data_IF_402121803487
#
_entry.id   IF_402121803487
#
_cell.length_a   1.000
_cell.length_b   1.000
_cell.length_c   1.000
_cell.angle_alpha   90.00
_cell.angle_beta   90.00
_cell.angle_gamma   90.00
#
_symmetry.space_group_name_H-M   'P 1'
#
loop_
_entity.id
_entity.type
_entity.pdbx_description
1 polymer ?
#
# COMPACT_ATOMS: atom_id res chain seq x y z
N UNK A 1 -10.74 25.17 8.69
CA UNK A 1 -10.31 23.68 9.06
C UNK A 1 -10.33 22.33 8.27
N UNK A 2 -12.04 22.38 7.86
CA UNK A 2 -11.61 21.26 7.18
C UNK A 2 -10.95 20.79 5.94
N UNK A 3 -10.90 22.47 5.19
CA UNK A 3 -9.73 22.45 3.64
C UNK A 3 -8.67 22.19 4.28
N UNK A 4 -8.16 22.90 5.53
CA UNK A 4 -6.61 22.53 5.94
C UNK A 4 -6.47 21.04 6.25
N UNK A 5 -7.15 20.39 7.14
CA UNK A 5 -6.70 18.98 7.36
C UNK A 5 -6.91 18.31 5.88
N UNK A 6 -8.09 18.61 4.77
CA UNK A 6 -7.92 17.99 3.37
C UNK A 6 -6.41 18.09 2.43
N UNK A 7 -6.01 19.25 2.93
CA UNK A 7 -4.84 20.35 2.15
C UNK A 7 -3.74 19.54 2.79
N UNK A 8 -3.51 18.83 4.16
CA UNK A 8 -2.72 17.85 4.87
C UNK A 8 -2.37 16.60 4.53
N UNK A 9 -4.00 16.14 4.31
CA UNK A 9 -4.29 14.66 3.43
C UNK A 9 -3.87 14.14 1.76
N UNK A 10 -4.02 15.60 1.30
CA UNK A 10 -3.74 15.62 0.01
C UNK A 10 -1.99 15.47 -0.24
N UNK A 11 -1.61 15.99 0.65
CA UNK A 11 0.15 16.47 0.76
C UNK A 11 0.37 15.31 1.09
N UNK A 12 0.14 14.32 2.26
CA UNK A 12 0.80 13.29 2.90
C UNK A 12 0.60 12.22 1.58
N UNK A 13 -0.71 12.14 1.15
CA UNK A 13 -1.06 11.28 -0.17
C UNK A 13 0.34 11.49 -0.86
N UNK A 14 0.58 12.21 -1.18
CA UNK A 14 1.40 12.79 -2.56
C UNK A 14 2.91 12.78 -1.84
N UNK A 15 2.91 12.66 -0.53
CA UNK A 15 4.46 12.35 -0.44
C UNK A 15 4.53 10.46 -0.11
N UNK A 16 3.82 9.62 0.50
CA UNK A 16 3.49 8.30 0.40
C UNK A 16 3.57 7.99 -1.24
N UNK A 17 3.12 8.55 -1.80
CA UNK A 17 3.24 8.27 -3.24
C UNK A 17 5.00 8.08 -3.89
N UNK A 18 5.24 9.15 -3.47
CA UNK A 18 7.01 9.70 -3.85
C UNK A 18 7.62 8.52 -2.98
N UNK A 19 7.36 8.09 -1.77
CA UNK A 19 8.29 7.06 -1.20
C UNK A 19 8.09 6.02 -1.78
N UNK A 20 6.83 5.60 -2.58
CA UNK A 20 6.54 4.40 -3.00
C UNK A 20 7.61 4.40 -4.24
N UNK A 21 7.31 5.55 -5.14
CA UNK A 21 8.20 5.68 -6.44
C UNK A 21 9.44 5.31 -5.90
N UNK A 22 10.30 6.13 -5.28
CA UNK A 22 12.00 5.93 -5.03
C UNK A 22 12.18 4.76 -4.78
N UNK A 23 10.94 3.91 -3.78
CA UNK A 23 11.35 2.54 -3.57
C UNK A 23 11.29 1.40 -4.59
N UNK A 24 10.59 1.48 -5.79
CA UNK A 24 10.26 0.84 -7.42
C UNK A 24 11.84 1.55 -7.31
N UNK A 25 12.04 2.67 -8.18
CA UNK A 25 13.16 3.06 -8.87
C UNK A 25 14.35 2.08 -8.06
N UNK A 26 14.47 1.90 -6.83
CA UNK A 26 15.54 1.18 -6.66
C UNK A 26 15.95 -0.13 -6.61
N UNK A 27 14.64 -0.73 -7.09
CA UNK A 27 14.71 -2.36 -7.09
C UNK A 27 14.67 -2.67 -9.21
N UNK A 28 15.11 -1.31 -9.37
CA UNK A 28 15.42 -1.52 -11.25
C UNK A 28 17.50 -2.25 -11.06
N UNK A 29 16.98 -2.51 -12.56
CA UNK A 29 18.30 -3.73 -12.45
C UNK A 29 18.44 -3.17 -14.27
N UNK A 30 19.68 -1.78 -13.90
CA UNK A 30 19.46 -1.23 -15.82
C UNK A 30 21.05 -2.43 -16.39
N UNK A 31 20.39 -2.90 -17.60
CA UNK A 31 21.28 -3.69 -18.13
C UNK A 31 22.25 -3.01 -19.26
N UNK A 32 22.06 -1.58 -19.20
CA UNK A 32 23.33 -1.01 -20.19
C UNK A 32 23.66 0.58 -19.30
N UNK A 33 24.59 0.81 -20.10
CA UNK A 33 25.19 2.20 -19.09
C UNK A 33 24.52 3.06 -19.14
N UNK A 34 23.42 3.12 -20.40
CA UNK A 34 22.76 4.49 -20.94
C UNK A 34 21.43 4.58 -19.71
N UNK A 35 21.02 3.42 -19.67
CA UNK A 35 19.93 3.04 -18.48
C UNK A 35 20.58 3.18 -16.82
N UNK A 36 21.56 2.56 -16.61
CA UNK A 36 22.18 2.87 -15.49
C UNK A 36 22.19 4.53 -15.32
N UNK A 37 22.80 5.39 -15.94
CA UNK A 37 22.80 7.09 -16.07
C UNK A 37 21.63 7.69 -15.65
N UNK A 38 20.99 6.94 -16.64
CA UNK A 38 19.34 7.46 -16.41
C UNK A 38 18.84 7.32 -15.20
N UNK A 39 19.16 6.28 -14.65
CA UNK A 39 18.21 5.51 -13.53
C UNK A 39 19.02 6.42 -12.20
N UNK A 40 20.34 6.44 -12.54
CA UNK A 40 20.68 7.55 -11.23
C UNK A 40 20.38 8.63 -11.44
N UNK A 41 20.42 9.54 -12.24
CA UNK A 41 19.65 10.85 -12.43
C UNK A 41 18.33 11.14 -12.03
N UNK A 42 17.74 10.26 -12.48
CA UNK A 42 16.35 10.23 -11.80
C UNK A 42 15.84 10.22 -11.05
N UNK A 43 16.43 9.40 -10.31
CA UNK A 43 16.77 8.74 -8.55
C UNK A 43 16.75 9.78 -7.72
N UNK A 44 18.13 10.63 -8.51
CA UNK A 44 18.70 11.69 -7.83
C UNK A 44 17.70 13.34 -8.12
N UNK A 45 17.02 13.15 -8.94
CA UNK A 45 16.08 14.55 -9.54
C UNK A 45 15.09 13.93 -8.38
N UNK A 46 14.70 12.99 -8.14
CA UNK A 46 13.39 12.26 -7.18
C UNK A 46 13.58 12.78 -6.07
N UNK A 47 14.76 12.38 -5.91
CA UNK A 47 15.19 12.51 -4.15
C UNK A 47 15.42 14.09 -3.86
N UNK A 48 15.85 14.70 -4.43
CA UNK A 48 15.83 16.27 -4.20
C UNK A 48 14.90 17.19 -4.43
N UNK A 49 14.15 16.87 -4.81
CA UNK A 49 12.17 17.18 -4.69
C UNK A 49 11.90 16.58 -3.87
N UNK A 50 11.84 15.39 -3.17
CA UNK A 50 11.69 15.03 -2.07
C UNK A 50 11.87 16.00 -1.34
N UNK A 51 13.05 16.37 -0.72
CA UNK A 51 13.99 16.53 0.24
C UNK A 51 13.21 18.05 0.71
N UNK A 52 13.61 18.75 -0.47
CA UNK A 52 13.14 20.11 -0.99
C UNK A 52 11.62 20.22 -0.32
N UNK A 53 10.84 19.69 -0.67
CA UNK A 53 9.41 19.52 -0.58
C UNK A 53 8.99 19.27 1.05
N UNK A 54 9.68 18.43 1.42
CA UNK A 54 9.81 18.05 2.73
C UNK A 54 10.01 18.80 3.90
N UNK A 55 11.08 19.79 3.65
CA UNK A 55 11.96 20.50 4.35
C UNK A 55 10.57 21.70 4.10
N UNK A 56 9.91 21.97 3.45
CA UNK A 56 8.90 23.47 2.84
C UNK A 56 7.51 22.92 3.80
N UNK A 57 7.72 21.67 3.66
CA UNK A 57 6.10 20.84 4.42
C UNK A 57 6.42 21.44 5.93
N UNK A 58 8.02 21.29 6.28
CA UNK A 58 8.24 21.56 8.16
C UNK A 58 7.89 22.66 8.39
N UNK A 59 8.48 23.22 7.18
CA UNK A 59 8.36 24.91 7.96
C UNK A 59 7.02 25.43 7.87
N UNK A 60 5.83 25.22 6.97
CA UNK A 60 4.80 25.72 6.67
C UNK A 60 4.25 25.10 8.04
N UNK A 61 4.40 23.44 8.27
CA UNK A 61 3.61 22.65 9.67
C UNK A 61 4.00 23.96 11.11
N UNK A 62 5.44 24.23 10.94
CA UNK A 62 5.67 24.91 12.31
C UNK A 62 5.08 26.03 12.18
N UNK A 63 5.09 26.79 11.21
CA UNK A 63 3.95 27.94 11.50
C UNK A 63 2.61 27.67 11.53
N UNK A 64 1.96 26.70 11.12
CA UNK A 64 0.69 26.90 11.20
C UNK A 64 0.50 26.16 12.92
N UNK A 65 1.60 25.28 13.79
CA UNK A 65 1.52 24.95 14.97
C UNK A 65 1.21 26.28 15.70
N UNK A 66 2.61 27.62 15.03
CA UNK A 66 2.31 28.92 16.01
C UNK A 66 1.42 29.39 16.55
N UNK A 67 0.56 29.47 14.95
CA UNK A 67 -0.57 30.54 14.55
C UNK A 67 -1.96 30.24 14.96
N UNK A 68 -2.01 28.82 15.57
CA UNK A 68 -3.16 28.11 15.46
C UNK A 68 -3.26 27.31 16.98
N UNK A 69 -4.37 27.93 17.47
CA UNK A 69 -4.87 27.16 19.42
C UNK A 69 -4.51 25.74 18.74
N UNK A 70 -4.08 25.18 20.04
CA UNK A 70 -3.54 23.71 20.35
C UNK A 70 -5.56 23.02 20.55
N UNK A 71 -6.45 23.40 20.51
CA UNK A 71 -7.43 22.69 20.48
C UNK A 71 -7.94 23.11 19.07
N UNK A 72 -7.68 23.80 18.24
CA UNK A 72 -8.07 23.76 16.70
C UNK A 72 -6.55 22.85 16.38
N UNK A 73 -5.74 22.46 16.84
CA UNK A 73 -5.03 21.44 16.03
C UNK A 73 -5.30 20.19 16.13
N UNK A 74 -5.65 19.86 17.55
CA UNK A 74 -6.29 18.75 18.17
C UNK A 74 -7.45 18.11 17.45
N UNK A 75 -8.62 19.12 16.97
CA UNK A 75 -9.32 19.44 16.32
C UNK A 75 -9.09 18.55 14.86
N UNK A 76 -8.42 19.30 13.73
CA UNK A 76 -7.53 19.31 12.94
C UNK A 76 -7.12 17.69 13.02
N UNK A 77 -6.43 17.18 13.84
CA UNK A 77 -5.77 15.56 13.85
C UNK A 77 -6.92 14.60 14.19
N UNK A 78 -8.11 14.94 15.00
CA UNK A 78 -9.04 14.17 15.05
C UNK A 78 -9.66 14.23 13.42
N UNK A 79 -9.67 14.25 12.49
CA UNK A 79 -10.57 14.68 11.34
C UNK A 79 -9.14 14.15 10.37
N UNK A 80 -8.05 14.31 10.76
CA UNK A 80 -6.86 13.48 9.80
C UNK A 80 -6.87 11.88 10.14
N UNK A 81 -7.08 11.65 11.48
CA UNK A 81 -6.87 10.34 12.19
C UNK A 81 -8.09 9.59 11.43
N UNK A 82 -9.23 9.72 11.56
CA UNK A 82 -10.94 9.63 11.05
C UNK A 82 -10.61 9.60 9.47
N UNK A 83 -9.93 10.36 9.08
CA UNK A 83 -9.99 9.94 7.35
C UNK A 83 -8.95 8.72 7.08
N UNK A 84 -7.62 8.91 7.83
CA UNK A 84 -6.72 8.28 7.40
C UNK A 84 -7.32 6.98 7.45
N UNK A 85 -7.72 6.02 8.55
CA UNK A 85 -8.47 4.65 9.22
C UNK A 85 -9.41 4.50 8.34
N UNK A 86 -10.34 4.98 7.49
CA UNK A 86 -11.40 6.01 6.73
C UNK A 86 -10.51 4.70 5.70
N UNK A 87 -9.81 5.36 5.07
CA UNK A 87 -9.24 5.27 3.72
C UNK A 87 -8.49 4.19 4.22
N UNK A 88 -7.70 4.06 4.36
CA UNK A 88 -7.15 2.66 4.46
C UNK A 88 -8.04 1.34 4.95
N UNK A 89 -9.06 1.48 5.19
CA UNK A 89 -9.76 0.32 5.18
C UNK A 89 -10.61 0.18 4.03
N UNK A 90 -10.88 1.02 3.24
CA UNK A 90 -11.31 0.91 2.01
C UNK A 90 -10.52 0.38 0.99
N UNK A 91 -9.38 1.30 1.17
CA UNK A 91 -8.18 0.26 0.31
C UNK A 91 -7.81 -1.06 0.36
N UNK A 92 -8.22 -1.08 1.65
CA UNK A 92 -7.52 -2.64 1.71
C UNK A 92 -8.63 -3.47 1.70
N UNK A 93 -9.72 -3.17 1.82
CA UNK A 93 -11.29 -3.72 1.46
C UNK A 93 -11.53 -4.06 -0.14
N UNK A 94 -10.92 -3.08 -0.85
CA UNK A 94 -10.82 -3.26 -2.60
C UNK A 94 -9.72 -4.30 -2.93
N UNK A 95 -8.85 -4.41 -2.21
CA UNK A 95 -7.55 -5.19 -2.83
C UNK A 95 -8.32 -6.44 -2.26
N UNK A 96 -8.43 -6.58 -1.07
CA UNK A 96 -9.33 -8.41 -0.70
C UNK A 96 -10.48 -8.79 -2.18
N UNK A 97 -11.63 -8.16 -2.22
CA UNK A 97 -12.19 -8.08 -3.47
C UNK A 97 -11.62 -8.76 -4.73
N UNK A 98 -10.64 -7.57 -5.02
CA UNK A 98 -9.60 -7.65 -6.01
C UNK A 98 -8.91 -8.91 -6.50
N UNK A 99 -8.14 -9.10 -5.24
CA UNK A 99 -7.65 -10.42 -4.99
C UNK A 99 -8.42 -11.85 -4.77
N UNK A 100 -9.38 -11.97 -4.38
CA UNK A 100 -10.54 -12.75 -4.40
C UNK A 100 -10.69 -12.57 -5.65
N UNK A 101 -11.57 -11.76 -6.77
CA UNK A 101 -11.83 -11.74 -8.37
C UNK A 101 -10.40 -12.54 -9.05
N UNK A 102 -9.53 -12.23 -8.68
CA UNK A 102 -8.65 -12.69 -9.54
C UNK A 102 -7.87 -13.94 -9.22
N UNK A 103 -8.39 -14.43 -7.59
CA UNK A 103 -7.63 -15.83 -7.61
C UNK A 103 -8.83 -16.75 -8.08
N UNK A 104 -10.15 -16.22 -8.38
CA UNK A 104 -11.63 -17.07 -8.65
C UNK A 104 -11.11 -17.05 -10.29
N UNK A 105 -10.92 -16.02 -10.75
CA UNK A 105 -10.78 -16.37 -12.48
C UNK A 105 -9.87 -16.62 -13.02
N UNK A 106 -8.22 -17.12 -12.10
CA UNK A 106 -7.21 -17.31 -12.67
C UNK A 106 -6.29 -18.52 -12.20
N UNK A 107 -7.71 -19.06 -11.62
CA UNK A 107 -7.87 -20.25 -10.58
C UNK A 107 -6.28 -20.73 -9.63
N UNK A 108 -5.70 -19.08 -8.98
CA UNK A 108 -4.77 -19.28 -8.07
C UNK A 108 -5.23 -19.87 -7.01
N UNK A 109 -4.32 -19.92 -5.83
CA UNK A 109 -4.49 -20.25 -4.90
C UNK A 109 -5.17 -19.06 -3.57
N UNK A 110 -6.32 -19.06 -2.38
CA UNK A 110 -6.47 -18.31 -1.72
C UNK A 110 -5.57 -17.78 -0.52
N UNK A 111 -4.33 -18.11 -0.63
CA UNK A 111 -3.66 -17.39 0.20
C UNK A 111 -3.98 -16.13 0.54
N UNK A 112 -3.33 -15.23 -0.50
CA UNK A 112 -3.52 -13.65 -0.25
C UNK A 112 -4.95 -13.16 -0.08
N UNK A 113 -6.26 -13.50 -0.73
CA UNK A 113 -7.10 -12.98 -0.19
C UNK A 113 -7.62 -13.40 1.45
N UNK A 114 -7.08 -14.03 1.92
CA UNK A 114 -7.36 -14.88 2.97
C UNK A 114 -6.59 -14.06 4.36
N UNK A 115 -4.92 -13.88 3.58
CA UNK A 115 -4.05 -13.24 4.32
C UNK A 115 -4.52 -11.83 4.50
N UNK A 116 -4.94 -11.08 3.19
CA UNK A 116 -5.70 -9.55 3.42
C UNK A 116 -6.58 -9.20 4.55
N UNK A 117 -7.87 -10.18 4.22
CA UNK A 117 -8.78 -10.55 4.77
C UNK A 117 -8.91 -10.23 6.66
N UNK A 118 -7.45 -10.87 7.29
CA UNK A 118 -7.56 -10.81 8.54
C UNK A 118 -6.51 -9.39 9.07
N UNK A 119 -5.76 -8.95 7.95
CA UNK A 119 -5.23 -7.63 8.41
C UNK A 119 -6.43 -6.39 8.54
N UNK A 120 -7.21 -6.57 7.37
CA UNK A 120 -8.89 -6.12 7.00
C UNK A 120 -9.73 -6.09 8.28
N UNK A 121 -9.78 -7.07 8.50
CA UNK A 121 -11.09 -6.92 10.09
C UNK A 121 -9.34 -6.35 10.97
N UNK A 122 -8.56 -6.02 11.24
CA UNK A 122 -8.03 -5.69 12.10
C UNK A 122 -8.14 -3.93 11.90
N UNK A 123 -8.07 -3.70 11.13
CA UNK A 123 -8.36 -2.37 10.27
C UNK A 123 -10.30 -1.86 10.91
N UNK A 124 -10.85 -2.35 10.33
CA UNK A 124 -12.33 -2.56 10.38
C UNK A 124 -12.37 -2.28 11.58
N UNK A 125 -12.08 -2.88 12.92
CA UNK A 125 -11.98 -2.88 14.55
C UNK A 125 -11.45 -1.56 14.81
N UNK A 126 -10.39 -1.00 13.94
CA UNK A 126 -9.94 0.44 14.98
C UNK A 126 -11.12 1.30 13.94
N UNK A 127 -11.84 1.16 12.96
CA UNK A 127 -12.39 2.06 12.10
C UNK A 127 -13.99 2.50 13.09
N UNK A 128 -14.72 1.07 13.58
CA UNK A 128 -15.66 1.10 14.37
C UNK A 128 -15.48 2.04 15.82
N UNK A 129 -13.84 1.76 16.45
CA UNK A 129 -14.02 2.49 17.75
C UNK A 129 -13.62 3.88 17.32
N UNK A 130 -12.73 3.79 16.20
CA UNK A 130 -12.73 5.48 15.54
C UNK A 130 -14.15 6.60 15.61
N UNK A 131 -15.42 5.86 14.68
CA UNK A 131 -16.46 6.05 14.32
C UNK A 131 -17.60 6.10 15.47
N UNK A 132 -17.23 5.27 16.36
CA UNK A 132 -17.93 5.16 17.62
C UNK A 132 -17.66 6.71 19.07
N UNK A 133 -16.25 6.85 18.80
CA UNK A 133 -15.68 7.94 19.66
C UNK A 133 -16.17 9.28 19.03
N UNK A 134 -16.28 9.07 17.73
CA UNK A 134 -16.63 10.49 17.20
C UNK A 134 -18.20 10.61 16.68
N UNK A 135 -19.11 9.69 17.48
CA UNK A 135 -20.65 9.35 17.11
C UNK A 135 -20.93 9.39 16.14
N UNK A 136 -20.14 8.72 15.27
CA UNK A 136 -20.61 8.27 13.58
C UNK A 136 -21.64 7.43 13.37
N UNK A 137 -22.63 7.43 12.64
CA UNK A 137 -23.33 5.46 12.48
C UNK A 137 -22.11 4.98 11.39
N UNK A 138 -22.19 3.98 12.14
CA UNK A 138 -21.33 2.65 11.27
C UNK A 138 -21.91 2.18 10.55
N UNK A 139 -23.40 1.71 10.51
CA UNK A 139 -24.13 1.43 9.47
C UNK A 139 -23.89 2.85 8.27
N UNK A 140 -24.39 3.63 8.21
CA UNK A 140 -24.06 4.70 7.04
C UNK A 140 -22.60 4.35 6.40
N UNK A 141 -21.51 4.61 7.34
CA UNK A 141 -20.20 4.22 6.63
C UNK A 141 -20.54 3.25 6.12
N UNK A 142 -21.01 1.62 6.30
CA UNK A 142 -20.53 0.67 6.00
C UNK A 142 -21.18 0.61 4.53
N UNK A 143 -22.86 0.98 4.42
CA UNK A 143 -22.96 0.99 3.04
C UNK A 143 -22.52 2.07 1.91
N UNK A 144 -21.19 3.10 2.21
CA UNK A 144 -20.99 4.38 1.51
C UNK A 144 -19.56 3.41 1.26
N UNK A 145 -18.74 2.62 2.35
CA UNK A 145 -17.84 1.77 2.29
C UNK A 145 -18.56 0.98 0.47
N UNK A 146 -19.60 0.17 1.01
CA UNK A 146 -19.54 -0.90 -0.12
C UNK A 146 -20.30 0.09 -1.37
N UNK A 147 -20.59 1.23 -1.36
CA UNK A 147 -21.23 1.62 -2.65
C UNK A 147 -19.58 2.41 -3.15
N UNK A 148 -18.82 2.89 -2.45
CA UNK A 148 -17.52 3.52 -2.80
C UNK A 148 -16.57 2.30 -3.50
N UNK A 149 -16.52 1.03 -3.05
CA UNK A 149 -15.83 -0.08 -3.64
C UNK A 149 -16.52 -0.58 -4.79
N UNK A 150 -17.75 -0.63 -5.01
CA UNK A 150 -18.50 -1.23 -6.29
C UNK A 150 -18.07 -0.57 -7.38
N UNK A 151 -18.04 1.19 -7.21
CA UNK A 151 -17.44 2.11 -8.18
C UNK A 151 -15.74 2.14 -8.49
N UNK A 152 -14.87 1.78 -7.49
CA UNK A 152 -13.74 1.81 -7.95
C UNK A 152 -13.17 -0.11 -8.74
N UNK A 153 -14.43 -0.88 -8.15
CA UNK A 153 -13.87 -1.86 -8.99
C UNK A 153 -13.78 -2.06 -10.45
N UNK A 154 -14.74 -0.79 -10.88
CA UNK A 154 -15.24 -1.12 -12.24
C UNK A 154 -13.83 0.60 -12.80
N UNK A 155 -13.81 1.55 -12.32
CA UNK A 155 -13.26 2.64 -12.76
C UNK A 155 -11.52 2.91 -12.27
N UNK A 156 -11.40 2.15 -10.73
CA UNK A 156 -10.31 2.25 -10.23
C UNK A 156 -9.30 1.56 -9.82
N UNK A 157 -9.02 0.30 -10.51
CA UNK A 157 -8.92 -1.13 -10.22
C UNK A 157 -7.02 -1.04 -9.71
N UNK A 158 -7.24 -1.28 -8.45
CA UNK A 158 -6.03 -1.62 -8.08
C UNK A 158 -4.81 -2.15 -8.43
N UNK A 159 -5.23 -3.51 -9.32
CA UNK A 159 -4.83 -4.65 -9.52
C UNK A 159 -4.80 -4.96 -11.11
N UNK A 160 -4.01 -4.51 -12.34
CA UNK A 160 -4.31 -4.64 -13.26
C UNK A 160 -3.31 -5.52 -14.26
N UNK A 161 -3.69 -6.65 -14.40
CA UNK A 161 -2.80 -8.00 -14.85
C UNK A 161 -2.63 -7.89 -16.19
N UNK A 162 -1.91 -8.19 -17.57
CA UNK A 162 -1.72 -7.87 -18.82
C UNK A 162 -2.13 -9.22 -19.09
N UNK A 163 -3.10 -9.17 -19.73
CA UNK A 163 -3.19 -9.82 -20.75
C UNK A 163 -2.48 -10.76 -22.08
N UNK A 164 -1.63 -9.61 -22.45
CA UNK A 164 -0.60 -10.35 -23.28
C UNK A 164 0.35 -11.15 -22.18
N UNK A 165 0.57 -10.84 -21.31
CA UNK A 165 1.62 -11.72 -20.51
C UNK A 165 1.13 -13.31 -20.11
N UNK A 166 -0.07 -12.82 -19.47
CA UNK A 166 -0.96 -14.00 -19.34
C UNK A 166 -1.22 -15.28 -20.65
N UNK A 167 -0.96 -14.99 -21.75
CA UNK A 167 -1.19 -15.47 -22.97
C UNK A 167 0.51 -16.61 -23.21
N UNK A 168 0.86 -15.84 -22.12
CA UNK A 168 2.34 -16.17 -22.45
C UNK A 168 2.83 -16.87 -21.77
N UNK A 169 2.53 -16.63 -20.02
CA UNK A 169 3.42 -16.92 -18.83
C UNK A 169 2.55 -18.03 -17.67
N UNK A 170 1.31 -17.65 -18.75
CA UNK A 170 0.00 -18.11 -18.05
C UNK A 170 -0.50 -17.40 -16.91
N UNK A 171 -1.06 -18.40 -15.71
CA UNK A 171 -1.50 -18.28 -14.16
C UNK A 171 -0.41 -17.93 -13.51
N UNK A 172 0.96 -18.53 -13.64
CA UNK A 172 2.19 -18.03 -13.20
C UNK A 172 2.36 -16.75 -12.74
N UNK A 173 2.03 -16.03 -13.84
CA UNK A 173 2.42 -14.61 -14.04
C UNK A 173 1.21 -13.43 -13.75
N UNK A 174 -0.26 -14.35 -13.16
CA UNK A 174 -1.19 -13.79 -12.73
C UNK A 174 -1.04 -13.36 -11.31
N UNK A 175 -0.57 -14.72 -10.63
CA UNK A 175 0.00 -14.92 -9.49
C UNK A 175 1.53 -13.83 -9.01
N UNK A 176 2.23 -13.98 -9.41
CA UNK A 176 3.50 -12.88 -9.45
C UNK A 176 3.32 -11.43 -9.34
N UNK A 177 2.27 -11.15 -10.83
CA UNK A 177 1.84 -9.77 -10.80
C UNK A 177 0.62 -9.23 -9.25
N UNK A 178 0.29 -10.49 -9.13
CA UNK A 178 -0.77 -9.87 -8.11
C UNK A 178 0.40 -10.05 -6.65
N UNK A 179 0.82 -10.74 -6.56
CA UNK A 179 1.79 -10.41 -5.30
C UNK A 179 2.23 -8.99 -5.56
N UNK A 180 3.37 -9.04 -6.14
CA UNK A 180 4.09 -7.83 -6.49
C UNK A 180 3.06 -6.36 -6.29
N UNK A 181 1.69 -6.38 -6.83
CA UNK A 181 0.76 -5.09 -6.73
C UNK A 181 0.66 -5.18 -5.04
N UNK A 182 -0.13 -6.57 -4.51
CA UNK A 182 -0.28 -6.50 -3.21
C UNK A 182 0.73 -5.42 -2.28
N UNK A 183 1.70 -6.28 -2.24
CA UNK A 183 2.64 -5.76 -1.76
C UNK A 183 3.22 -4.13 -1.59
N UNK A 184 2.98 -4.06 -2.94
CA UNK A 184 3.16 -2.42 -3.15
C UNK A 184 2.40 -1.75 -2.71
N UNK A 185 0.91 -2.15 -2.92
CA UNK A 185 -0.38 -1.10 -1.97
C UNK A 185 -0.45 -1.76 -0.65
N UNK A 186 0.18 -2.37 0.05
CA UNK A 186 0.13 -2.90 1.57
C UNK A 186 1.18 -1.68 2.27
N UNK A 187 2.45 -1.81 1.45
CA UNK A 187 2.97 -0.55 1.73
C UNK A 187 2.75 0.69 1.53
N UNK A 188 2.12 1.18 0.29
CA UNK A 188 1.81 2.31 0.83
C UNK A 188 0.32 2.68 1.37
N UNK A 189 -0.52 1.78 1.72
CA UNK A 189 -1.67 1.74 2.43
C UNK A 189 -0.76 2.43 4.31
N UNK A 190 0.16 1.11 4.84
CA UNK A 190 0.67 1.77 5.88
C UNK A 190 1.70 3.03 5.93
N UNK A 191 2.19 3.22 4.85
CA UNK A 191 2.71 4.52 5.06
C UNK A 191 1.65 6.05 5.15
N UNK A 192 0.77 5.93 4.15
CA UNK A 192 -0.25 6.50 3.97
C UNK A 192 -1.22 6.95 5.89
N UNK A 193 -1.16 5.77 6.36
CA UNK A 193 -1.79 5.56 7.76
C UNK A 193 -0.95 6.33 9.01
N UNK A 194 0.33 6.18 8.57
CA UNK A 194 1.34 6.26 9.77
C UNK A 194 1.83 7.76 9.57
N UNK A 195 1.39 8.29 7.86
CA UNK A 195 2.01 10.12 7.76
C UNK A 195 0.64 10.55 8.16
N UNK A 196 -0.47 10.19 8.23
CA UNK A 196 -1.84 10.95 8.01
C UNK A 196 -2.05 10.67 9.68
N UNK A 197 -1.77 9.93 10.30
CA UNK A 197 -2.84 9.51 11.95
C UNK A 197 -1.49 9.91 12.81
N UNK A 198 -2.17 10.70 14.30
CA UNK A 198 -1.30 10.82 15.48
C UNK A 198 -0.12 9.61 15.68
N UNK A 199 0.92 9.71 15.94
CA UNK A 199 2.03 8.33 16.34
C UNK A 199 1.15 7.49 17.24
N UNK A 200 0.40 7.87 17.97
CA UNK A 200 -0.33 7.36 19.21
C UNK A 200 -1.33 6.63 18.60
N UNK A 201 -2.48 6.97 17.67
CA UNK A 201 -3.29 6.46 17.04
C UNK A 201 -3.18 5.13 15.69
N UNK A 202 -4.24 4.66 16.08
CA UNK A 202 -4.25 3.29 15.46
C UNK A 202 -2.99 2.24 15.58
N UNK A 203 -2.78 2.25 16.29
CA UNK A 203 -1.18 1.05 17.05
C UNK A 203 -1.80 -0.07 16.65
N UNK A 204 -2.92 -0.87 16.53
CA UNK A 204 -2.74 -1.96 16.14
C UNK A 204 -3.03 -2.31 14.46
N UNK A 205 -3.67 -1.54 13.82
CA UNK A 205 -3.85 -1.57 12.45
C UNK A 205 -2.55 -1.50 11.91
N UNK A 206 -1.83 -0.01 12.11
CA UNK A 206 -0.09 0.21 11.91
C UNK A 206 0.68 -1.20 11.94
N UNK A 207 0.36 -1.66 12.88
CA UNK A 207 1.47 -3.25 13.69
C UNK A 207 0.72 -3.93 12.84
N UNK A 208 -0.25 -4.09 12.52
CA UNK A 208 -0.94 -5.46 11.24
C UNK A 208 -0.59 -5.22 10.50
N UNK A 209 -0.37 -3.74 9.70
CA UNK A 209 0.34 -3.78 8.06
C UNK A 209 1.27 -4.60 8.25
N UNK A 210 1.91 -3.48 9.10
CA UNK A 210 3.71 -3.85 9.43
C UNK A 210 4.39 -5.15 9.21
N UNK A 211 3.40 -6.16 10.11
CA UNK A 211 3.57 -7.17 10.20
C UNK A 211 3.38 -8.14 8.79
N UNK A 212 2.80 -7.58 8.46
CA UNK A 212 1.56 -8.32 7.08
C UNK A 212 3.06 -8.03 5.73
N UNK A 213 3.34 -7.20 6.11
CA UNK A 213 4.67 -6.48 5.09
C UNK A 213 5.97 -7.28 5.30
N UNK A 214 5.95 -7.57 6.29
CA UNK A 214 7.25 -8.86 6.84
C UNK A 214 6.87 -10.06 6.68
N UNK A 215 6.02 -10.51 6.83
CA UNK A 215 5.47 -12.29 6.02
C UNK A 215 5.33 -12.10 4.78
N UNK A 216 4.90 -11.08 4.24
CA UNK A 216 5.11 -10.99 2.51
C UNK A 216 6.26 -11.41 1.81
N UNK A 217 7.36 -10.77 2.65
CA UNK A 217 8.95 -10.27 2.59
C UNK A 217 9.35 -11.95 2.75
N UNK A 218 8.88 -12.22 3.60
CA UNK A 218 9.50 -13.79 4.28
C UNK A 218 9.58 -14.94 2.92
N UNK A 219 8.19 -14.96 2.91
CA UNK A 219 7.63 -15.52 2.00
C UNK A 219 8.17 -15.58 0.41
N UNK A 220 8.50 -14.15 -0.23
CA UNK A 220 9.14 -14.13 -0.89
C UNK A 220 10.24 -14.44 -1.36
N UNK A 221 11.19 -14.10 -0.39
CA UNK A 221 12.71 -14.77 0.38
C UNK A 221 12.93 -16.29 0.15
N UNK A 222 11.72 -16.89 0.58
CA UNK A 222 11.48 -18.74 0.73
C UNK A 222 11.49 -19.08 -0.24
N UNK A 223 10.60 -18.43 -1.39
CA UNK A 223 10.22 -18.88 -2.88
C UNK A 223 11.65 -18.60 -3.64
N UNK A 224 12.48 -17.63 -3.67
CA UNK A 224 13.82 -17.78 -4.49
C UNK A 224 14.63 -18.33 -4.19
N UNK A 225 14.78 -18.71 -2.90
CA UNK A 225 15.77 -19.46 -2.49
C UNK A 225 15.34 -21.65 -3.36
N UNK A 226 14.16 -21.60 -3.26
CA UNK A 226 13.48 -22.65 -3.65
C UNK A 226 13.98 -23.05 -5.26
N UNK A 227 13.68 -22.01 -5.98
CA UNK A 227 13.92 -22.42 -7.35
C UNK A 227 15.41 -22.24 -7.98
N UNK A 228 16.06 -21.77 -6.76
CA UNK A 228 18.24 -22.34 -7.19
C UNK A 228 18.09 -23.63 -6.59
N UNK A 229 17.75 -24.14 -6.40
CA UNK A 229 18.05 -25.80 -5.33
C UNK A 229 17.61 -26.20 -6.94
N UNK A 230 16.16 -25.96 -7.32
CA UNK A 230 16.03 -26.95 -8.80
C UNK A 230 16.85 -26.89 -10.23
N UNK A 231 18.32 -26.62 -9.76
CA UNK A 231 19.20 -26.52 -11.13
C UNK A 231 20.67 -27.20 -10.56
N UNK A 232 20.30 -28.47 -9.67
CA UNK A 232 21.20 -29.36 -9.81
C UNK A 232 20.89 -30.60 -10.33
N UNK A 233 20.96 -30.59 -11.75
CA UNK A 233 21.16 -31.82 -12.55
C UNK A 233 22.08 -32.45 -12.33
N UNK A 234 20.88 -33.79 -11.75
CA UNK A 234 21.57 -35.28 -11.90
C UNK A 234 21.94 -35.55 -13.33
N UNK A 235 23.55 -36.00 -13.20
CA UNK A 235 23.88 -36.26 -14.84
C UNK A 235 23.60 -37.87 -14.18
N UNK A 236 22.95 -38.65 -14.80
CA UNK A 236 22.63 -40.34 -14.96
C UNK A 236 23.34 -40.66 -16.40
N UNK A 237 24.78 -40.76 -16.07
CA UNK A 237 25.69 -41.88 -17.43
C UNK A 237 25.22 -43.53 -17.12
N UNK A 238 24.65 -43.34 -17.94
CA UNK A 238 23.93 -44.64 -18.66
C UNK A 238 24.99 -45.05 -19.85
N UNK A 239 25.87 -45.42 -19.88
CA UNK A 239 25.94 -46.36 -20.99
C UNK A 239 27.49 -47.86 -20.51
N UNK A 240 26.20 -48.72 -21.53
CA UNK A 240 26.33 -49.99 -21.45
C UNK A 240 26.48 -50.20 -22.94
#
# INVERSE_FOLDING_TARGET
MKTLAKAQGDLADALAQYVTIVQQLKKLRPLTETQLLLSKTFTRAKCEFYLNQMSEFRTLKHKLCESVSTESLDFIQRIMDKNAIISTHLYLRQLVYETIHLCHKYKIEEFLPTFLTKIEQLVESDVQSCLHKEKDDIGKHMLLVKEMIKDSLKENKLITISQIHISKSGTKYAQEAMQLRVEAILNQVNNQLCLLSANRSFQTSKASLQKGLEELKKRKDSNDNNEDEKHDFVFVDKVT
#
